data_IF_226556459712
#
_entry.id   IF_226556459712
#
_cell.length_a   1.000
_cell.length_b   1.000
_cell.length_c   1.000
_cell.angle_alpha   90.00
_cell.angle_beta   90.00
_cell.angle_gamma   90.00
#
_symmetry.space_group_name_H-M   'P 1'
#
loop_
_entity.id
_entity.type
_entity.pdbx_description
1 polymer ?
#
# COMPACT_ATOMS: atom_id res chain seq x y z
N UNK A 1 -12.84 37.68 -10.98
CA UNK A 1 -12.44 36.57 -12.22
C UNK A 1 -11.77 35.24 -11.41
N UNK A 2 -10.89 35.22 -10.36
CA UNK A 2 -9.88 34.38 -9.71
C UNK A 2 -10.52 34.26 -8.29
N UNK A 3 -12.09 33.85 -8.16
CA UNK A 3 -12.19 33.09 -7.06
C UNK A 3 -13.05 31.94 -6.86
N UNK A 4 -12.83 30.99 -8.29
CA UNK A 4 -13.76 29.79 -8.26
C UNK A 4 -12.60 28.44 -8.28
N UNK A 5 -11.67 28.70 -7.79
CA UNK A 5 -10.43 27.50 -8.22
C UNK A 5 -10.10 26.82 -7.10
N UNK A 6 -10.51 27.26 -6.06
CA UNK A 6 -9.73 26.93 -4.92
C UNK A 6 -10.89 25.96 -3.83
N UNK A 7 -11.42 25.02 -4.48
CA UNK A 7 -12.54 24.26 -4.09
C UNK A 7 -12.44 23.08 -4.08
N UNK A 8 -11.69 22.34 -4.80
CA UNK A 8 -11.95 20.94 -5.32
C UNK A 8 -10.69 19.88 -4.65
N UNK A 9 -9.99 20.64 -3.89
CA UNK A 9 -8.61 19.81 -3.02
C UNK A 9 -8.54 19.99 -1.58
N UNK A 10 -10.03 20.20 -1.14
CA UNK A 10 -10.36 19.84 0.59
C UNK A 10 -10.22 17.98 0.50
N UNK A 11 -9.49 17.58 0.99
CA UNK A 11 -9.49 16.07 1.36
C UNK A 11 -10.71 15.18 2.45
N UNK A 12 -11.19 14.59 2.18
CA UNK A 12 -12.38 14.49 3.13
C UNK A 12 -11.38 13.38 4.24
N UNK A 13 -10.86 14.41 4.94
CA UNK A 13 -10.01 13.69 6.39
C UNK A 13 -11.18 13.70 7.51
N UNK A 14 -11.30 12.32 7.99
CA UNK A 14 -12.67 12.37 9.42
C UNK A 14 -11.65 12.69 10.48
N UNK A 15 -10.79 13.71 10.48
CA UNK A 15 -9.84 13.59 11.70
C UNK A 15 -10.78 15.43 12.48
N UNK A 16 -11.39 15.49 11.79
CA UNK A 16 -12.65 17.39 12.36
C UNK A 16 -14.20 16.54 12.82
N UNK A 17 -14.31 15.99 14.11
CA UNK A 17 -15.73 15.65 13.59
C UNK A 17 -15.90 15.74 15.16
N UNK A 18 -16.17 16.78 16.08
CA UNK A 18 -17.14 16.56 17.18
C UNK A 18 -18.30 17.32 16.71
N UNK A 19 -18.95 17.70 15.24
CA UNK A 19 -20.37 18.43 14.93
C UNK A 19 -20.94 18.36 13.78
N UNK A 20 -20.99 17.57 13.06
CA UNK A 20 -21.68 16.88 11.73
C UNK A 20 -21.99 15.70 11.77
N UNK A 21 -22.64 15.56 12.56
CA UNK A 21 -23.27 13.88 12.15
C UNK A 21 -24.55 13.57 11.80
N UNK A 22 -25.47 14.20 10.35
CA UNK A 22 -26.16 13.75 9.61
C UNK A 22 -25.92 13.27 8.52
N UNK A 23 -24.98 13.62 7.69
CA UNK A 23 -24.57 13.45 6.24
C UNK A 23 -23.82 12.15 6.00
N UNK A 24 -23.02 11.87 7.28
CA UNK A 24 -21.80 10.87 7.02
C UNK A 24 -21.77 9.83 7.32
N UNK A 25 -22.86 8.87 7.59
CA UNK A 25 -23.48 7.57 8.14
C UNK A 25 -23.46 6.80 6.63
N UNK A 26 -23.62 7.18 5.52
CA UNK A 26 -23.81 6.21 4.32
C UNK A 26 -22.58 5.88 3.82
N UNK A 27 -21.50 6.41 4.29
CA UNK A 27 -20.26 5.39 4.17
C UNK A 27 -19.32 4.74 5.15
N UNK A 28 -20.53 4.68 6.23
CA UNK A 28 -19.48 3.91 7.13
C UNK A 28 -20.66 2.79 7.47
N UNK A 29 -21.81 2.58 7.14
CA UNK A 29 -22.43 1.61 7.52
C UNK A 29 -23.71 1.64 6.08
N UNK A 30 -23.67 0.70 5.99
CA UNK A 30 -23.30 -1.02 6.34
C UNK A 30 -21.30 -0.72 6.10
N UNK A 31 -20.99 -1.72 6.72
CA UNK A 31 -19.57 -1.59 6.71
C UNK A 31 -19.32 -2.23 5.00
N UNK A 32 -18.23 -1.54 4.28
CA UNK A 32 -18.17 -2.09 2.92
C UNK A 32 -17.74 -3.19 2.66
N UNK A 33 -18.81 -4.16 1.75
CA UNK A 33 -18.14 -5.34 1.34
C UNK A 33 -17.10 -5.34 -0.08
N UNK A 34 -16.38 -6.03 -0.06
CA UNK A 34 -15.79 -6.49 -1.68
C UNK A 34 -16.00 -7.12 -1.78
N UNK A 35 -16.08 -6.78 -3.04
CA UNK A 35 -17.01 -7.86 -4.72
C UNK A 35 -16.23 -9.59 -4.19
N UNK A 36 -16.94 -10.89 -4.64
CA UNK A 36 -16.26 -12.24 -4.56
C UNK A 36 -14.87 -12.31 -5.56
N UNK A 37 -14.78 -11.40 -7.14
CA UNK A 37 -14.03 -11.39 -7.91
C UNK A 37 -13.06 -10.51 -7.45
N UNK A 38 -13.26 -9.63 -6.53
CA UNK A 38 -11.74 -8.62 -5.98
C UNK A 38 -10.79 -9.52 -4.60
N UNK A 39 -12.32 -10.21 -3.78
CA UNK A 39 -11.64 -11.29 -3.22
C UNK A 39 -10.91 -12.58 -3.98
N UNK A 40 -11.01 -12.75 -5.09
CA UNK A 40 -10.76 -13.99 -5.43
C UNK A 40 -9.09 -13.06 -6.24
N UNK A 41 -9.11 -12.28 -6.86
CA UNK A 41 -7.80 -11.40 -7.25
C UNK A 41 -6.68 -10.96 -5.50
N UNK A 42 -7.79 -10.98 -4.74
CA UNK A 42 -6.60 -10.33 -3.65
C UNK A 42 -5.69 -11.67 -3.45
N UNK A 43 -6.48 -12.85 -3.37
CA UNK A 43 -6.09 -13.95 -3.00
C UNK A 43 -5.14 -14.44 -3.83
N UNK A 44 -5.18 -14.24 -5.17
CA UNK A 44 -4.21 -15.04 -6.26
C UNK A 44 -2.85 -14.10 -5.88
N UNK A 45 -2.85 -13.01 -5.28
CA UNK A 45 -1.62 -11.96 -5.11
C UNK A 45 -0.87 -12.01 -3.74
N UNK A 46 -2.22 -12.63 -2.59
CA UNK A 46 -1.57 -12.78 -1.78
C UNK A 46 -0.66 -14.18 -1.06
N UNK A 47 -1.47 -15.17 -2.21
CA UNK A 47 -0.73 -16.74 -1.76
C UNK A 47 0.22 -16.61 -2.07
N UNK A 48 1.62 -16.20 -3.15
CA UNK A 48 2.81 -16.76 -4.02
C UNK A 48 3.53 -15.49 -2.71
N UNK A 49 3.16 -14.20 -2.29
CA UNK A 49 3.89 -13.60 -1.53
C UNK A 49 3.53 -13.87 0.32
N UNK A 50 2.53 -14.63 1.16
CA UNK A 50 2.54 -15.45 2.31
C UNK A 50 3.53 -16.87 2.21
N UNK A 51 3.52 -17.79 0.78
CA UNK A 51 4.19 -18.91 0.40
C UNK A 51 5.73 -18.33 0.35
N UNK A 52 6.35 -17.38 -0.15
CA UNK A 52 7.74 -16.70 -0.19
C UNK A 52 8.00 -16.79 1.41
N UNK A 53 7.03 -15.52 2.29
CA UNK A 53 7.52 -15.97 3.92
C UNK A 53 7.53 -17.08 4.47
N UNK A 54 6.58 -17.46 4.05
CA UNK A 54 6.63 -18.87 4.83
C UNK A 54 8.20 -19.90 4.44
N UNK A 55 8.77 -19.86 3.60
CA UNK A 55 9.63 -20.85 2.64
C UNK A 55 10.87 -20.36 2.65
N UNK A 56 11.26 -19.09 2.05
CA UNK A 56 12.50 -18.41 2.43
C UNK A 56 12.74 -17.28 3.19
N UNK A 57 12.08 -16.53 4.25
CA UNK A 57 12.06 -15.54 4.92
C UNK A 57 12.59 -16.48 6.39
N UNK A 58 13.84 -15.78 6.67
CA UNK A 58 14.32 -16.25 8.00
C UNK A 58 14.50 -15.33 8.59
N UNK A 59 13.31 -14.73 9.62
CA UNK A 59 12.99 -13.77 10.19
C UNK A 59 14.47 -13.48 11.36
N UNK A 60 14.64 -14.98 12.20
CA UNK A 60 15.38 -14.83 13.09
C UNK A 60 16.99 -14.39 13.02
N UNK A 61 17.44 -15.29 11.80
CA UNK A 61 18.50 -14.49 11.17
C UNK A 61 18.61 -13.38 10.62
N UNK A 62 17.87 -12.55 9.73
CA UNK A 62 17.49 -10.89 9.43
C UNK A 62 17.44 -10.20 11.09
N UNK A 63 17.25 -10.93 11.84
CA UNK A 63 17.37 -10.13 13.33
C UNK A 63 18.97 -10.16 13.63
N UNK A 64 19.46 -11.27 14.08
CA UNK A 64 20.83 -11.95 13.97
C UNK A 64 21.72 -11.13 13.77
N UNK A 65 21.72 -10.96 12.33
CA UNK A 65 22.92 -10.72 11.41
C UNK A 65 22.33 -9.11 11.46
N UNK A 66 21.50 -8.67 11.94
CA UNK A 66 20.92 -7.10 11.48
C UNK A 66 20.48 -6.84 10.09
N UNK A 67 20.71 -7.33 9.30
CA UNK A 67 20.47 -7.25 7.69
C UNK A 67 19.86 -8.16 6.88
N UNK A 68 18.99 -7.51 6.22
CA UNK A 68 18.11 -8.31 5.11
C UNK A 68 19.29 -8.74 4.28
N UNK A 69 19.25 -10.43 3.65
CA UNK A 69 20.25 -11.13 2.99
C UNK A 69 19.58 -10.55 1.35
N UNK A 70 20.66 -10.59 0.41
CA UNK A 70 20.38 -9.72 -0.81
C UNK A 70 19.55 -10.89 -1.74
N UNK A 71 19.43 -12.16 -1.86
CA UNK A 71 18.58 -13.19 -1.49
C UNK A 71 16.50 -13.01 -1.50
N UNK A 72 16.52 -12.64 -0.04
CA UNK A 72 15.78 -11.74 -0.23
C UNK A 72 15.24 -11.14 -0.49
N UNK A 73 15.86 -9.94 -0.53
CA UNK A 73 15.31 -8.68 -1.35
C UNK A 73 15.42 -8.32 -2.70
N UNK A 74 16.12 -9.61 -3.19
CA UNK A 74 15.82 -10.23 -4.58
C UNK A 74 14.35 -11.06 -5.10
N UNK A 75 14.17 -11.46 -4.25
CA UNK A 75 12.45 -12.45 -3.69
C UNK A 75 11.40 -11.29 -3.58
N UNK A 76 11.61 -10.35 -2.95
CA UNK A 76 10.89 -9.34 -2.71
C UNK A 76 10.43 -8.49 -3.69
N UNK A 77 11.83 -8.38 -4.63
CA UNK A 77 11.42 -7.48 -5.99
C UNK A 77 10.95 -8.35 -7.08
N UNK A 78 11.49 -10.15 -7.42
CA UNK A 78 10.61 -10.55 -8.10
C UNK A 78 9.21 -10.94 -8.27
N UNK A 79 8.88 -10.23 -7.08
CA UNK A 79 7.33 -10.36 -6.09
C UNK A 79 6.26 -9.16 -6.55
N UNK A 80 7.83 -8.41 -6.81
CA UNK A 80 6.97 -6.88 -7.00
C UNK A 80 6.62 -6.29 -6.41
N UNK A 81 6.67 -6.64 -4.78
CA UNK A 81 6.35 -5.69 -3.80
C UNK A 81 6.71 -4.06 -3.53
N UNK A 82 7.91 -3.85 -4.58
CA UNK A 82 8.50 -2.82 -4.45
C UNK A 82 7.68 -1.66 -5.35
N UNK A 83 7.08 -1.97 -5.83
CA UNK A 83 5.81 -1.20 -6.46
C UNK A 83 4.23 -1.59 -6.73
N UNK A 84 4.13 -1.76 -5.35
CA UNK A 84 2.62 -2.13 -5.01
C UNK A 84 1.68 -1.10 -5.22
N UNK A 85 2.04 0.14 -5.08
CA UNK A 85 0.96 1.51 -5.13
C UNK A 85 1.18 2.35 -6.54
N UNK A 86 2.26 1.51 -7.15
CA UNK A 86 2.29 2.14 -8.50
C UNK A 86 1.43 1.66 -9.88
N UNK A 87 0.65 2.47 -10.48
CA UNK A 87 -0.15 2.29 -11.69
C UNK A 87 0.64 1.12 -12.59
N UNK A 88 0.50 0.43 -13.19
CA UNK A 88 0.86 -0.60 -14.33
C UNK A 88 1.68 -0.04 -15.64
N UNK A 89 1.09 1.51 -15.98
CA UNK A 89 1.75 1.90 -17.18
C UNK A 89 3.36 2.71 -16.49
N UNK A 90 3.56 2.46 -15.45
CA UNK A 90 5.16 2.71 -14.76
C UNK A 90 5.71 1.72 -14.32
N UNK A 91 5.26 0.31 -14.26
CA UNK A 91 5.80 -1.11 -14.19
C UNK A 91 5.47 -1.28 -12.88
N UNK A 92 4.57 -0.87 -12.18
CA UNK A 92 4.02 -1.30 -11.18
C UNK A 92 2.79 -2.83 -10.65
N UNK A 93 2.41 -2.34 -9.81
CA UNK A 93 1.04 -3.60 -9.17
C UNK A 93 -0.26 -3.08 -9.66
N UNK A 94 -0.40 -1.61 -9.41
CA UNK A 94 -2.14 -0.92 -9.29
C UNK A 94 -2.52 -1.38 -8.65
N UNK A 95 -2.23 -1.68 -7.24
CA UNK A 95 -3.33 -2.48 -6.15
C UNK A 95 -4.37 -1.60 -5.42
N UNK A 96 -4.96 -1.58 -5.40
CA UNK A 96 -6.15 -1.05 -4.20
C UNK A 96 -5.59 -0.93 -3.21
N UNK A 97 -6.43 0.21 -2.57
CA UNK A 97 -5.67 0.33 -1.00
C UNK A 97 -6.08 -0.93 -0.11
N UNK A 98 -7.42 -1.46 -0.05
CA UNK A 98 -7.54 -3.15 0.20
C UNK A 98 -6.54 -3.73 0.34
N UNK A 99 -6.18 -4.30 -1.46
CA UNK A 99 -5.05 -4.87 -1.59
C UNK A 99 -3.87 -4.85 -1.27
N UNK A 100 -3.50 -3.68 -1.05
CA UNK A 100 -2.65 -3.10 -0.37
C UNK A 100 -2.31 -3.33 1.42
N UNK A 101 -3.60 -3.00 2.34
CA UNK A 101 -4.02 -3.38 3.42
C UNK A 101 -3.69 -4.78 3.81
N UNK A 102 -3.85 -5.73 2.98
CA UNK A 102 -3.93 -7.00 3.02
C UNK A 102 -2.68 -7.97 2.79
N UNK A 103 -2.03 -7.18 2.18
CA UNK A 103 0.08 -7.47 1.92
C UNK A 103 0.32 -7.15 2.82
N UNK A 104 0.24 -5.84 3.77
CA UNK A 104 1.01 -5.35 4.57
C UNK A 104 0.78 -6.12 5.58
N UNK A 105 -0.88 -6.65 5.75
CA UNK A 105 -0.85 -7.91 6.99
C UNK A 105 0.44 -9.05 7.05
N UNK A 106 0.10 -9.75 5.65
CA UNK A 106 1.46 -10.81 5.39
C UNK A 106 3.11 -10.14 5.45
N UNK A 107 3.49 -8.94 5.02
CA UNK A 107 4.66 -8.36 4.95
C UNK A 107 5.07 -7.81 6.19
N UNK A 108 4.08 -8.25 7.52
CA UNK A 108 4.12 -7.66 8.94
C UNK A 108 4.77 -9.04 9.33
N UNK A 109 5.18 -9.94 9.37
CA UNK A 109 5.37 -11.25 9.62
C UNK A 109 6.94 -10.73 10.03
N UNK A 110 7.47 -10.36 8.97
CA UNK A 110 8.63 -9.70 9.13
C UNK A 110 9.09 -7.74 9.75
N UNK A 111 9.53 -7.65 10.64
CA UNK A 111 9.37 -6.45 11.02
C UNK A 111 10.43 -5.28 10.18
N UNK A 112 11.42 -5.88 10.00
CA UNK A 112 12.48 -5.10 9.42
C UNK A 112 12.34 -4.87 7.62
N UNK A 113 11.73 -6.07 6.88
CA UNK A 113 11.51 -6.24 5.79
C UNK A 113 10.17 -5.20 5.34
N UNK A 114 9.03 -5.24 6.40
CA UNK A 114 7.98 -4.49 6.49
C UNK A 114 8.35 -3.10 6.72
N UNK A 115 9.06 -2.35 7.53
CA UNK A 115 9.13 -1.04 7.51
C UNK A 115 10.58 -0.99 6.32
N UNK A 116 11.32 -1.63 5.88
CA UNK A 116 11.57 -1.34 4.27
C UNK A 116 11.32 -1.66 3.09
N UNK A 117 9.83 -2.03 3.31
CA UNK A 117 9.00 -2.12 2.21
C UNK A 117 8.09 -0.32 2.37
N UNK A 118 7.97 -0.14 3.81
CA UNK A 118 6.83 0.80 4.39
C UNK A 118 7.89 2.15 3.77
N UNK A 119 8.96 2.41 4.18
CA UNK A 119 9.54 3.18 3.58
C UNK A 119 10.26 4.00 2.25
N UNK A 120 10.70 2.61 1.66
CA UNK A 120 10.35 2.69 0.27
C UNK A 120 9.40 3.54 -0.76
N UNK A 121 7.96 2.79 0.09
CA UNK A 121 7.08 3.44 -0.82
C UNK A 121 6.25 4.55 -0.48
N UNK A 122 6.55 5.04 1.30
CA UNK A 122 6.12 6.29 1.62
C UNK A 122 7.13 7.17 1.13
N UNK A 123 8.53 7.32 1.08
CA UNK A 123 9.28 8.54 1.51
C UNK A 123 9.77 8.24 -0.20
N UNK A 124 10.12 7.38 -0.46
CA UNK A 124 11.62 7.07 -1.86
C UNK A 124 10.31 7.40 -3.21
N UNK A 125 8.98 6.63 -2.74
CA UNK A 125 8.94 6.45 -4.28
C UNK A 125 7.21 7.69 -4.57
N UNK A 126 6.69 7.53 -3.23
CA UNK A 126 5.64 8.53 -3.35
C UNK A 126 5.84 9.62 -3.44
N UNK A 127 6.94 10.72 -3.41
CA UNK A 127 7.44 11.69 -3.30
C UNK A 127 7.65 12.25 -4.84
N UNK A 128 8.67 10.79 -5.82
CA UNK A 128 8.39 10.95 -6.93
C UNK A 128 7.41 11.21 -8.05
N UNK A 129 6.38 10.17 -7.31
CA UNK A 129 5.17 9.72 -8.13
C UNK A 129 4.12 11.24 -8.24
N UNK A 130 4.01 11.67 -7.13
CA UNK A 130 3.31 13.06 -6.48
C UNK A 130 4.06 14.18 -7.60
N UNK A 131 5.61 14.37 -7.32
CA UNK A 131 6.09 15.87 -7.76
C UNK A 131 6.01 15.72 -9.51
N UNK A 132 6.29 14.54 -9.64
CA UNK A 132 6.64 14.07 -11.64
C UNK A 132 5.12 14.73 -12.15
N UNK A 133 4.01 14.27 -11.61
CA UNK A 133 2.76 14.26 -11.87
C UNK A 133 2.58 15.94 -11.98
N UNK A 134 2.68 16.51 -10.89
CA UNK A 134 2.50 17.92 -10.64
C UNK A 134 3.40 19.15 -11.14
N UNK A 135 4.74 18.24 -11.92
CA UNK A 135 5.21 19.08 -12.86
C UNK A 135 4.82 19.33 -14.45
N UNK A 136 3.72 18.30 -14.91
CA UNK A 136 3.47 18.18 -15.99
C UNK A 136 2.16 18.71 -16.26
N UNK A 137 1.74 19.56 -14.91
CA UNK A 137 0.25 20.59 -15.15
C UNK A 137 0.96 21.70 -15.21
#
# INVERSE_FOLDING_TARGET
PTSKVNEELAGSSNSQVTHKQASEQKEVFPYPEISNEELQEINDFVAPVEKFFQEEVDSKKIDEDAKIPQETLNGLKSLGLFGMQIPEEYGGLGLSNTMYARLGEITSQDGAIAVTLAAHQAIGLKHCIMYAIYAIQ
#
